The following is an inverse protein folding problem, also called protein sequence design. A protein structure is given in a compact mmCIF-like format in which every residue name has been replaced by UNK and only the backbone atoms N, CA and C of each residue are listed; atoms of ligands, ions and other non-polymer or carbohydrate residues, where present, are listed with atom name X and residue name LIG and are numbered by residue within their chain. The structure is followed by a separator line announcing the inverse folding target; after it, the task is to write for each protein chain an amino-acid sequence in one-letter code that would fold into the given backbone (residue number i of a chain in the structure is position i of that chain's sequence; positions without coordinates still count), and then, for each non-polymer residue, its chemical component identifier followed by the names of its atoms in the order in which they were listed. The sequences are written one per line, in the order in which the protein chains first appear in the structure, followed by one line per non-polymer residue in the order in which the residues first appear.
data_IF_019503306880
#
_entry.id   IF_019503306880
#
_cell.length_a   1.000
_cell.length_b   1.000
_cell.length_c   1.000
_cell.angle_alpha   90.00
_cell.angle_beta   90.00
_cell.angle_gamma   90.00
#
_symmetry.space_group_name_H-M   'P 1'
#
loop_
_entity.id
_entity.type
_entity.pdbx_description
1 polymer ?
#
# COMPACT_ATOMS: atom_id res chain seq x y z
N UNK A 1 29.75 18.13 -35.27
CA UNK A 1 30.26 18.03 -34.08
C UNK A 1 29.22 17.66 -33.09
N UNK A 2 28.86 17.26 -32.44
CA UNK A 2 27.46 16.93 -31.70
C UNK A 2 27.21 15.35 -32.06
N UNK A 3 27.85 14.31 -31.35
CA UNK A 3 27.68 12.85 -31.15
C UNK A 3 28.03 12.38 -29.94
N UNK A 4 28.11 12.76 -28.47
CA UNK A 4 28.38 11.74 -27.48
C UNK A 4 27.38 11.75 -26.37
N UNK A 5 26.56 12.21 -26.33
CA UNK A 5 25.81 12.28 -25.12
C UNK A 5 24.52 10.80 -24.86
N UNK A 6 24.46 10.00 -25.54
CA UNK A 6 23.40 8.74 -25.35
C UNK A 6 24.18 7.30 -24.64
N UNK A 7 24.99 7.82 -24.76
CA UNK A 7 25.68 6.20 -24.67
C UNK A 7 26.07 5.85 -23.21
N UNK A 8 25.85 7.11 -22.10
CA UNK A 8 25.93 6.89 -20.65
C UNK A 8 24.75 6.27 -19.62
N UNK A 9 23.77 6.26 -20.51
CA UNK A 9 22.46 5.73 -19.81
C UNK A 9 22.36 3.70 -20.03
N UNK A 10 22.95 3.56 -20.76
CA UNK A 10 22.60 2.13 -21.20
C UNK A 10 23.42 1.49 -19.96
N UNK A 11 24.38 1.58 -19.26
CA UNK A 11 25.64 0.75 -18.54
C UNK A 11 24.99 0.37 -17.55
N UNK A 12 24.01 1.41 -16.64
CA UNK A 12 23.64 1.13 -15.22
C UNK A 12 22.21 0.18 -15.09
N UNK A 13 22.24 -0.23 -16.32
CA UNK A 13 20.58 -1.48 -15.88
C UNK A 13 20.60 -2.51 -15.74
N UNK A 14 22.20 -3.02 -15.84
CA UNK A 14 21.92 -4.25 -15.94
C UNK A 14 22.77 -5.58 -14.63
N UNK A 15 22.38 -4.28 -13.51
CA UNK A 15 23.47 -4.90 -11.53
C UNK A 15 21.56 -4.66 -11.04
N UNK A 16 20.81 -4.11 -11.47
CA UNK A 16 19.17 -4.19 -10.83
C UNK A 16 18.58 -5.18 -10.28
N UNK A 17 18.83 -6.55 -11.24
CA UNK A 17 17.80 -7.43 -11.43
C UNK A 17 17.91 -8.27 -10.19
N UNK A 18 16.42 -8.66 -9.98
CA UNK A 18 16.18 -9.70 -8.41
C UNK A 18 17.21 -9.67 -7.36
N UNK A 19 16.89 -8.26 -6.36
CA UNK A 19 16.95 -8.29 -5.18
C UNK A 19 16.11 -8.22 -4.79
N UNK A 20 14.74 -8.91 -4.83
CA UNK A 20 13.09 -8.82 -4.27
C UNK A 20 12.84 -9.60 -3.10
N UNK A 21 13.67 -11.01 -2.69
CA UNK A 21 13.00 -11.60 -1.81
C UNK A 21 13.90 -10.88 -0.50
N UNK A 22 13.21 -10.47 0.41
CA UNK A 22 13.76 -10.00 1.79
C UNK A 22 14.40 -11.15 1.90
N UNK A 23 14.81 -10.80 3.08
CA UNK A 23 16.24 -11.71 3.80
C UNK A 23 14.86 -12.46 4.70
N UNK A 24 13.94 -11.91 5.16
CA UNK A 24 13.30 -12.68 6.24
C UNK A 24 12.01 -13.54 5.44
N UNK A 25 12.17 -13.37 4.25
CA UNK A 25 11.12 -14.61 3.43
C UNK A 25 9.55 -14.25 3.10
N UNK A 26 9.66 -13.13 3.37
CA UNK A 26 8.15 -12.71 3.25
C UNK A 26 7.98 -11.31 2.63
N UNK A 27 6.62 -11.84 1.49
CA UNK A 27 6.39 -10.60 1.11
C UNK A 27 5.91 -9.19 1.52
N UNK A 28 5.91 -8.23 1.65
CA UNK A 28 5.58 -6.43 1.87
C UNK A 28 3.70 -7.25 2.57
N UNK A 29 2.99 -7.99 1.35
CA UNK A 29 1.29 -8.50 1.99
C UNK A 29 1.20 -9.10 3.05
N UNK A 30 2.76 -10.23 3.08
CA UNK A 30 2.36 -10.98 4.10
C UNK A 30 2.92 -10.92 5.84
N UNK A 31 3.77 -9.57 5.92
CA UNK A 31 4.29 -8.52 6.51
C UNK A 31 2.95 -7.72 6.96
N UNK A 32 2.94 -7.36 6.21
CA UNK A 32 1.15 -6.56 6.70
C UNK A 32 0.85 -7.51 7.57
N UNK A 33 -0.28 -8.27 6.75
CA UNK A 33 -0.72 -9.85 7.93
C UNK A 33 0.10 -10.02 9.25
N UNK A 34 1.29 -10.40 9.24
CA UNK A 34 1.95 -10.55 10.66
C UNK A 34 1.87 -9.63 11.61
N UNK A 35 2.00 -8.55 10.99
CA UNK A 35 1.72 -6.81 12.27
C UNK A 35 0.77 -6.77 12.14
N UNK A 36 -0.52 -6.76 11.70
CA UNK A 36 -1.72 -6.99 12.16
C UNK A 36 -1.49 -7.89 13.50
N UNK A 37 -1.48 -8.99 12.88
CA UNK A 37 -1.53 -9.94 14.06
C UNK A 37 -0.53 -9.95 15.36
N UNK A 38 0.07 -9.06 15.48
CA UNK A 38 0.56 -8.53 16.63
C UNK A 38 -0.81 -7.89 17.98
N UNK A 39 -1.81 -7.38 17.45
CA UNK A 39 -3.10 -6.76 18.06
C UNK A 39 -3.74 -8.25 18.57
N UNK A 40 -3.36 -9.57 18.38
CA UNK A 40 -3.99 -10.52 18.91
C UNK A 40 -4.39 -11.46 17.71
N UNK A 41 -5.39 -12.37 18.10
CA UNK A 41 -5.65 -13.98 17.15
C UNK A 41 -6.62 -12.84 16.29
N UNK A 42 -6.98 -13.00 14.90
CA UNK A 42 -7.68 -12.90 13.70
C UNK A 42 -8.45 -13.58 12.83
N UNK A 43 -9.60 -13.57 12.68
CA UNK A 43 -9.75 -14.00 10.82
C UNK A 43 -9.61 -13.44 10.23
N UNK A 44 -9.56 -14.57 9.00
CA UNK A 44 -9.13 -13.61 7.57
C UNK A 44 -10.13 -12.26 7.41
N UNK A 45 -11.18 -12.35 7.40
CA UNK A 45 -12.39 -11.57 7.56
C UNK A 45 -11.97 -9.68 8.28
N UNK A 46 -11.44 -10.36 9.46
CA UNK A 46 -11.33 -9.55 10.57
C UNK A 46 -9.60 -8.77 10.15
N UNK A 47 -8.97 -9.47 9.68
CA UNK A 47 -7.73 -9.31 9.58
C UNK A 47 -8.11 -8.12 7.50
N UNK A 48 -8.69 -8.28 7.26
CA UNK A 48 -9.23 -7.77 6.38
C UNK A 48 -9.69 -6.35 6.63
N UNK A 49 -10.63 -6.30 7.30
CA UNK A 49 -11.34 -5.67 8.13
C UNK A 49 -10.03 -4.01 8.57
N UNK A 50 -9.48 -5.19 9.38
CA UNK A 50 -8.27 -3.92 10.32
C UNK A 50 -7.37 -3.26 8.96
N UNK A 51 -6.93 -4.20 8.14
CA UNK A 51 -5.99 -3.87 6.85
C UNK A 51 -6.83 -2.75 6.06
N UNK A 52 -7.93 -2.67 5.92
CA UNK A 52 -8.95 -1.74 5.32
C UNK A 52 -8.93 -0.06 6.28
N UNK A 53 -8.77 -0.64 7.80
CA UNK A 53 -8.86 0.71 8.38
C UNK A 53 -7.83 1.12 9.03
N UNK A 54 -6.62 0.13 8.75
CA UNK A 54 -5.17 1.22 9.47
C UNK A 54 -4.20 1.02 7.80
N UNK A 55 -4.73 0.67 7.02
CA UNK A 55 -3.39 0.15 6.17
C UNK A 55 -4.03 0.41 4.78
N UNK A 56 -5.18 0.84 4.43
CA UNK A 56 -5.61 1.22 3.07
C UNK A 56 -5.25 2.48 2.85
N UNK A 57 -5.19 3.90 3.67
CA UNK A 57 -4.61 4.86 3.25
C UNK A 57 -3.17 4.88 2.00
N UNK A 58 -2.09 4.00 2.37
CA UNK A 58 -0.78 3.99 2.13
C UNK A 58 -0.40 2.57 1.40
N UNK A 59 -1.41 1.80 1.78
CA UNK A 59 -1.23 0.07 1.68
C UNK A 59 -2.39 -1.13 1.43
N UNK A 60 -3.19 -1.11 0.77
CA UNK A 60 -4.37 -1.40 0.16
C UNK A 60 -3.63 -2.72 -0.52
N UNK A 61 -5.11 -4.13 0.08
CA UNK A 61 -4.72 -5.36 -0.08
C UNK A 61 -6.24 -5.86 -0.44
N UNK A 62 -5.96 -7.22 -1.32
CA UNK A 62 -7.19 -7.24 -1.86
C UNK A 62 -7.39 -8.65 -0.96
N UNK A 63 -8.92 -9.32 -0.84
CA UNK A 63 -9.23 -10.19 -0.62
C UNK A 63 -8.67 -11.62 -0.67
N UNK A 64 -7.97 -11.49 -1.90
CA UNK A 64 -7.68 -12.62 -3.23
C UNK A 64 -6.22 -12.43 -2.69
N UNK A 65 -5.44 -11.37 -1.93
CA UNK A 65 -3.89 -11.53 -1.38
C UNK A 65 -3.95 -12.24 -0.27
N UNK A 66 -5.06 -11.71 0.68
CA UNK A 66 -4.94 -11.92 2.45
C UNK A 66 -5.37 -13.45 2.22
N UNK A 67 -6.10 -14.01 1.88
CA UNK A 67 -6.81 -15.44 1.27
C UNK A 67 -5.65 -16.70 0.63
N UNK A 68 -4.84 -15.83 0.14
CA UNK A 68 -3.02 -16.89 -0.24
C UNK A 68 -2.51 -16.70 0.29
N UNK A 69 -2.19 -15.62 1.19
CA UNK A 69 -0.62 -15.36 1.86
C UNK A 69 -1.05 -16.32 3.30
N UNK A 70 -2.45 -15.93 4.06
CA UNK A 70 -2.44 -16.88 5.21
C UNK A 70 -2.17 -18.34 5.53
N UNK A 71 -2.62 -18.85 4.62
CA UNK A 71 -1.77 -20.71 3.90
C UNK A 71 -0.68 -20.64 4.04
N UNK A 72 -0.19 -19.80 2.92
CA UNK A 72 1.30 -19.80 3.23
C UNK A 72 2.22 -19.48 4.47
N UNK A 73 1.76 -18.57 5.22
CA UNK A 73 2.39 -18.35 6.68
C UNK A 73 2.05 -19.35 7.86
N UNK A 74 0.73 -19.97 7.58
CA UNK A 74 0.82 -21.07 8.48
C UNK A 74 1.89 -22.49 8.11
N UNK A 75 1.67 -22.79 6.49
CA UNK A 75 2.70 -23.80 6.28
C UNK A 75 4.34 -23.47 6.52
N UNK A 76 4.30 -22.26 6.70
CA UNK A 76 6.01 -22.02 6.72
C UNK A 76 6.48 -21.64 8.65
N UNK A 77 4.83 -21.74 9.39
CA UNK A 77 4.50 -21.83 11.21
C UNK A 77 4.83 -20.65 11.70
N UNK A 78 4.91 -19.64 10.41
CA UNK A 78 4.58 -18.14 11.08
C UNK A 78 3.05 -17.64 11.81
N UNK A 79 2.42 -18.88 11.25
CA UNK A 79 1.45 -17.87 12.10
C UNK A 79 0.66 -19.37 12.41
N UNK A 80 -0.30 -19.71 13.26
CA UNK A 80 -1.01 -20.80 13.63
C UNK A 80 -2.77 -20.77 13.37
N UNK A 81 -2.90 -22.13 13.19
CA UNK A 81 -4.53 -21.37 12.91
C UNK A 81 -5.34 -21.98 14.85
N UNK A 82 -6.44 -21.19 15.23
CA UNK A 82 -6.95 -21.53 16.25
C UNK A 82 -8.42 -22.55 15.95
N UNK A 83 -8.53 -22.80 17.27
CA UNK A 83 -9.91 -23.62 17.06
C UNK A 83 -11.29 -22.55 15.94
N UNK A 84 -11.92 -23.72 15.52
CA UNK A 84 -12.63 -23.46 14.73
C UNK A 84 -14.18 -22.46 15.25
N UNK A 85 -14.35 -21.47 15.45
CA UNK A 85 -15.72 -20.83 15.78
C UNK A 85 -16.64 -20.85 15.07
N UNK A 86 -17.83 -20.58 15.29
CA UNK A 86 -18.81 -20.11 14.50
C UNK A 86 -18.64 -20.03 12.75
N UNK A 87 -19.63 -20.63 11.78
CA UNK A 87 -19.24 -21.13 10.58
C UNK A 87 -18.12 -21.21 9.64
N UNK A 88 -17.71 -22.36 10.76
CA UNK A 88 -16.15 -22.29 10.01
C UNK A 88 -14.96 -21.70 10.16
N UNK A 89 -15.24 -20.21 10.75
CA UNK A 89 -14.42 -19.06 10.96
C UNK A 89 -13.12 -19.15 12.13
N UNK A 90 -11.88 -19.45 11.37
CA UNK A 90 -10.72 -19.72 11.77
C UNK A 90 -9.88 -18.51 12.63
N UNK A 91 -9.88 -18.62 13.49
CA UNK A 91 -8.48 -17.17 13.58
C UNK A 91 -7.37 -17.61 13.80
N UNK A 92 -6.16 -17.21 12.70
CA UNK A 92 -5.10 -16.93 13.01
C UNK A 92 -4.17 -16.14 14.00
N UNK A 93 -3.50 -17.04 14.55
CA UNK A 93 -2.35 -16.17 15.47
C UNK A 93 -1.07 -16.60 14.98
N UNK A 94 -0.05 -14.99 15.62
CA UNK A 94 1.24 -14.97 15.03
C UNK A 94 1.87 -16.00 16.10
N UNK A 95 3.05 -16.82 15.90
CA UNK A 95 4.19 -17.22 16.40
C UNK A 95 5.10 -16.71 17.07
N UNK A 96 5.94 -17.67 17.64
CA UNK A 96 7.10 -16.28 18.11
C UNK A 96 8.43 -16.31 17.05
N UNK A 97 7.94 -17.94 15.71
CA UNK A 97 8.58 -17.33 14.56
C UNK A 97 8.16 -16.32 13.60
N UNK A 98 7.15 -16.16 13.78
CA UNK A 98 6.19 -14.94 13.06
C UNK A 98 7.10 -13.64 13.56
N UNK A 99 7.02 -13.62 14.47
CA UNK A 99 7.21 -12.03 15.30
C UNK A 99 8.68 -12.22 15.00
N UNK A 100 9.50 -13.08 15.25
CA UNK A 100 10.88 -12.81 14.55
C UNK A 100 11.34 -12.42 13.41
N UNK A 101 10.45 -13.22 12.29
CA UNK A 101 10.49 -12.69 10.80
C UNK A 101 9.89 -11.50 10.90
N UNK A 102 9.04 -10.95 10.89
CA UNK A 102 8.28 -9.64 10.99
C UNK A 102 9.64 -8.82 11.49
N UNK A 103 10.39 -8.70 12.58
CA UNK A 103 11.22 -8.03 13.11
C UNK A 103 12.23 -7.80 12.14
N UNK A 104 12.79 -9.23 11.95
CA UNK A 104 13.77 -8.87 10.23
C UNK A 104 13.27 -8.14 9.34
N UNK A 105 12.24 -8.63 8.91
CA UNK A 105 10.99 -7.65 7.60
C UNK A 105 11.14 -6.53 8.11
N UNK A 106 11.50 -6.10 9.60
CA UNK A 106 10.92 -4.26 9.84
C UNK A 106 12.36 -3.73 9.88
N UNK A 107 13.26 -4.66 9.51
CA UNK A 107 15.07 -4.25 9.70
C UNK A 107 15.91 -3.79 7.83
N UNK A 108 14.91 -4.91 7.19
CA UNK A 108 15.45 -4.67 5.76
C UNK A 108 15.29 -3.05 5.07
N UNK A 109 16.14 -3.23 4.12
CA UNK A 109 15.98 -2.17 3.21
C UNK A 109 14.38 -2.29 2.29
N UNK A 110 13.34 -1.10 2.83
CA UNK A 110 12.22 -1.30 2.51
C UNK A 110 12.49 -1.26 0.40
N UNK A 111 13.39 -0.82 -0.29
CA UNK A 111 13.61 -0.62 -1.50
C UNK A 111 12.64 0.53 -2.20
N UNK A 112 12.36 0.29 -3.72
CA UNK A 112 12.02 1.91 -4.54
C UNK A 112 10.89 1.74 -3.92
N UNK A 113 9.72 2.77 -3.74
CA UNK A 113 8.69 3.27 -4.10
C UNK A 113 8.22 2.90 -5.49
N UNK A 114 7.03 2.23 -6.18
CA UNK A 114 6.62 1.79 -7.24
C UNK A 114 4.70 3.00 -7.06
N UNK A 115 4.85 3.89 -7.63
CA UNK A 115 3.96 4.53 -7.93
C UNK A 115 2.78 4.07 -9.24
N UNK A 116 2.03 3.69 -9.01
CA UNK A 116 1.23 3.45 -9.96
C UNK A 116 -0.38 4.27 -10.10
N UNK A 117 -0.39 5.90 -10.56
CA UNK A 117 -1.58 6.54 -10.41
C UNK A 117 -2.68 6.53 -11.86
N UNK A 118 -3.84 5.67 -11.54
CA UNK A 118 -4.57 5.46 -12.96
C UNK A 118 -5.24 6.89 -13.51
N UNK A 119 -4.84 8.14 -13.02
CA UNK A 119 -5.39 9.10 -13.80
C UNK A 119 -4.18 9.61 -14.25
N UNK A 120 -3.38 9.89 -13.63
CA UNK A 120 -1.71 10.07 -14.51
C UNK A 120 -1.52 9.65 -15.71
N UNK A 121 -2.05 8.37 -15.13
CA UNK A 121 -1.73 7.39 -16.97
C UNK A 121 -2.60 7.65 -17.90
N UNK A 122 -4.03 7.98 -17.26
CA UNK A 122 -4.96 8.63 -18.09
C UNK A 122 -4.49 9.85 -19.24
N UNK A 123 -3.93 10.37 -18.21
CA UNK A 123 -3.68 12.57 -18.40
C UNK A 123 -2.45 12.40 -19.82
N UNK A 124 -1.81 11.33 -19.32
CA UNK A 124 -0.28 11.07 -20.09
C UNK A 124 -0.72 10.93 -21.94
N UNK A 125 -1.99 10.01 -21.67
CA UNK A 125 -2.94 9.90 -23.17
C UNK A 125 -3.82 10.94 -23.24
N UNK A 126 -3.81 12.19 -22.79
CA UNK A 126 -4.55 13.18 -22.66
C UNK A 126 -5.15 13.65 -24.45
N UNK A 127 -4.35 13.70 -25.39
CA UNK A 127 -4.54 13.80 -26.75
C UNK A 127 -5.64 13.25 -27.43
N UNK A 128 -6.03 11.69 -26.76
CA UNK A 128 -7.09 10.81 -27.16
C UNK A 128 -8.12 10.69 -26.62
N UNK A 129 -7.81 11.40 -25.91
CA UNK A 129 -9.63 12.08 -25.29
C UNK A 129 -10.08 13.19 -25.64
N UNK A 130 -11.91 13.24 -25.72
CA UNK A 130 -12.73 14.47 -25.84
C UNK A 130 -12.44 15.57 -24.52
N UNK A 131 -12.49 16.86 -24.69
CA UNK A 131 -12.50 17.90 -23.49
C UNK A 131 -13.65 17.36 -23.37
N UNK A 132 -14.95 17.30 -22.85
CA UNK A 132 -15.73 16.48 -22.11
C UNK A 132 -14.77 15.27 -21.38
N UNK A 133 -15.03 14.28 -21.93
CA UNK A 133 -14.04 13.54 -21.07
C UNK A 133 -13.16 13.57 -20.24
N UNK A 134 -11.82 14.06 -20.32
CA UNK A 134 -10.88 14.84 -19.45
C UNK A 134 -11.69 15.61 -18.28
N UNK A 135 -12.79 16.33 -18.50
CA UNK A 135 -12.99 17.83 -17.62
C UNK A 135 -14.17 16.47 -16.52
N UNK A 136 -14.43 15.50 -17.12
CA UNK A 136 -15.52 14.29 -16.13
C UNK A 136 -14.44 13.52 -15.32
N UNK A 137 -13.21 13.44 -16.10
CA UNK A 137 -11.80 12.39 -15.43
C UNK A 137 -11.75 12.98 -14.32
N UNK A 138 -11.00 14.76 -14.46
CA UNK A 138 -10.59 15.86 -13.81
C UNK A 138 -11.32 15.37 -12.68
N UNK A 139 -12.55 16.16 -12.47
CA UNK A 139 -13.51 16.09 -11.48
C UNK A 139 -14.24 15.12 -10.58
N UNK A 140 -14.01 13.62 -11.30
CA UNK A 140 -13.97 12.11 -10.62
C UNK A 140 -12.79 12.36 -9.41
N UNK A 141 -11.84 12.41 -10.25
CA UNK A 141 -10.57 12.68 -9.68
C UNK A 141 -10.41 13.25 -8.18
N UNK A 142 -10.39 15.02 -8.48
CA UNK A 142 -10.65 15.94 -7.28
C UNK A 142 -11.68 15.59 -6.43
N UNK A 143 -13.02 14.75 -6.44
CA UNK A 143 -13.67 14.15 -5.41
C UNK A 143 -13.48 13.47 -4.85
N UNK A 144 -12.99 12.44 -5.80
CA UNK A 144 -12.06 11.42 -4.69
C UNK A 144 -10.75 11.82 -3.71
N UNK A 145 -9.62 12.81 -4.33
CA UNK A 145 -9.45 13.12 -3.40
C UNK A 145 -9.35 14.06 -2.37
N UNK A 146 -10.48 14.78 -3.03
CA UNK A 146 -11.08 15.52 -1.73
C UNK A 146 -11.69 14.50 -0.45
N UNK A 147 -12.37 14.01 -0.51
CA UNK A 147 -13.09 13.26 0.31
C UNK A 147 -11.85 12.19 1.19
N UNK A 148 -11.26 11.88 0.06
CA UNK A 148 -10.15 11.01 0.87
C UNK A 148 -9.14 11.35 1.59
N UNK A 149 -8.73 12.34 1.50
CA UNK A 149 -8.42 13.50 2.56
C UNK A 149 -8.89 14.13 3.68
N UNK A 150 -10.12 14.19 3.59
CA UNK A 150 -11.42 14.60 4.76
C UNK A 150 -10.91 13.53 5.52
N UNK A 151 -11.19 11.77 5.43
CA UNK A 151 -11.40 10.77 5.81
C UNK A 151 -10.00 10.40 6.60
N UNK A 152 -8.41 10.62 5.70
CA UNK A 152 -7.77 10.50 6.44
C UNK A 152 -7.06 11.10 7.63
N UNK A 153 -7.05 12.86 7.28
CA UNK A 153 -7.19 14.14 7.93
C UNK A 153 -7.75 12.95 9.25
N UNK A 154 -8.55 12.78 9.28
CA UNK A 154 -9.72 12.75 11.19
C UNK A 154 -8.77 11.35 11.50
N UNK A 155 -8.60 10.01 10.73
CA UNK A 155 -8.05 9.36 10.99
C UNK A 155 -6.56 9.51 11.56
N UNK A 156 -5.87 10.43 10.95
CA UNK A 156 -4.39 11.07 11.66
C UNK A 156 -4.30 11.71 13.22
N UNK A 157 -5.66 12.37 12.91
CA UNK A 157 -5.96 13.06 14.01
C UNK A 157 -6.41 12.28 15.54
N UNK A 158 -7.07 11.29 15.23
CA UNK A 158 -7.18 9.96 16.13
C UNK A 158 -6.21 9.21 16.67
N UNK A 159 -5.68 8.63 15.60
CA UNK A 159 -4.35 8.22 16.03
C UNK A 159 -3.58 8.97 17.58
N UNK A 160 -3.30 10.28 16.60
CA UNK A 160 -2.86 10.89 18.08
C UNK A 160 -3.17 11.18 18.69
N UNK A 161 -4.91 11.14 19.45
CA UNK A 161 -5.35 10.99 20.31
C UNK A 161 -5.36 9.91 20.66
N UNK A 162 -5.17 9.15 20.51
CA UNK A 162 -4.92 7.78 21.06
C UNK A 162 -3.45 7.21 21.46
N UNK A 163 -2.70 8.40 20.90
CA UNK A 163 -1.25 8.11 21.41
C UNK A 163 0.10 7.20 20.26
N UNK A 164 -0.85 7.03 18.86
CA UNK A 164 -0.53 5.88 18.50
C UNK A 164 0.92 7.06 17.33
N UNK A 165 1.66 7.32 17.85
CA UNK A 165 2.43 8.40 16.55
C UNK A 165 2.95 7.90 16.10
N UNK A 166 3.07 6.52 15.57
CA UNK A 166 3.57 5.83 14.86
C UNK A 166 2.38 5.64 13.20
N UNK A 167 1.24 5.55 14.07
CA UNK A 167 -0.06 5.32 12.69
C UNK A 167 -0.03 6.50 12.30
N UNK A 168 -0.40 7.50 13.20
CA UNK A 168 -0.64 8.86 12.75
C UNK A 168 0.53 9.17 11.57
N UNK A 169 1.89 9.43 11.56
CA UNK A 169 2.89 9.42 10.78
C UNK A 169 2.60 9.09 9.41
N UNK A 170 2.56 7.76 9.50
CA UNK A 170 2.00 6.92 8.55
C UNK A 170 0.98 7.46 7.49
N UNK A 171 -0.04 7.84 8.22
CA UNK A 171 -1.62 8.64 7.79
C UNK A 171 -1.03 10.16 7.32
N UNK A 172 -0.22 10.29 7.97
CA UNK A 172 0.16 12.08 7.73
C UNK A 172 0.87 12.08 6.01
N UNK A 173 1.24 10.94 5.54
CA UNK A 173 2.16 10.50 4.13
C UNK A 173 0.77 10.09 3.34
N UNK A 174 -0.37 9.43 3.75
CA UNK A 174 -1.49 9.79 2.92
C UNK A 174 -1.95 10.98 2.87
N UNK A 175 -1.61 12.13 4.06
CA UNK A 175 -2.52 13.06 3.88
C UNK A 175 -1.82 14.27 2.87
N UNK A 176 -0.28 13.94 2.83
CA UNK A 176 0.65 14.33 2.18
C UNK A 176 0.39 13.87 0.54
N UNK A 177 -0.05 12.81 0.13
CA UNK A 177 -0.16 12.46 -1.29
C UNK A 177 -1.30 12.94 -1.62
N UNK A 178 -2.15 12.94 -0.92
CA UNK A 178 -3.90 13.41 -1.46
C UNK A 178 -3.49 14.88 -1.39
N UNK A 179 -2.59 15.63 -0.64
CA UNK A 179 -3.02 17.27 -1.21
C UNK A 179 -1.91 17.83 -2.16
N UNK A 180 -0.79 16.72 -2.64
CA UNK A 180 -0.27 16.28 -3.92
C UNK A 180 -0.98 16.69 -5.04
N UNK A 181 -1.13 15.34 -5.03
CA UNK A 181 -2.45 14.91 -6.28
C UNK A 181 -3.50 16.27 -6.41
N UNK A 182 -4.19 16.51 -4.97
CA UNK A 182 -5.27 17.40 -5.75
C UNK A 182 -4.48 19.03 -6.42
N UNK A 183 -2.91 19.17 -5.46
CA UNK A 183 -2.72 20.01 -6.48
C UNK A 183 -2.20 19.71 -7.62
N UNK A 184 -1.44 19.00 -7.82
CA UNK A 184 -1.46 18.55 -8.92
C UNK A 184 -2.64 18.73 -10.39
N UNK A 185 -3.68 17.94 -9.95
CA UNK A 185 -5.19 18.15 -10.82
C UNK A 185 -5.59 19.10 -11.47
N UNK A 186 -4.86 20.64 -10.33
CA UNK A 186 -5.71 21.65 -10.72
C UNK A 186 -4.44 22.54 -12.19
N UNK A 187 -3.21 21.87 -12.19
CA UNK A 187 -2.60 22.57 -12.85
C UNK A 187 -2.43 21.41 -14.27
N UNK A 188 -3.40 20.54 -14.50
CA UNK A 188 -3.41 19.18 -15.57
C UNK A 188 -4.14 19.99 -16.23
N UNK A 189 -3.25 19.94 -17.85
CA UNK A 189 -4.32 20.44 -18.73
C UNK A 189 -5.71 19.73 -19.07
N UNK A 190 -6.84 20.20 -18.80
CA UNK A 190 -7.84 20.28 -19.40
C UNK A 190 -8.22 20.98 -20.40
N UNK A 191 -8.01 20.88 -21.65
CA UNK A 191 -8.57 20.91 -22.88
C UNK A 191 -9.61 21.93 -22.56
N UNK A 192 -9.41 23.29 -22.99
CA UNK A 192 -10.44 24.35 -22.95
C UNK A 192 -11.24 24.50 -24.34
#
# INVERSE_FOLDING_TARGET
MGGETVKSWTAARQSGSVRGMAESGVNPTAAALLGLLHEGPMTGGQLMAAAERRLAPYWSMTRSQVYRELPVLADKGLVRLGKPGPRMSQPYAITAAGKRTFSRWLAEDPGRDTIRNPIALRIAFGQLHSASQLKSLQAAANEYHTEALARVREQAKNARKEGDTYDASALEFAVAYHKAALSWLKSAPVSS
#
